data_IF_029670825287
#
_entry.id   IF_029670825287
#
_cell.length_a   1.000
_cell.length_b   1.000
_cell.length_c   1.000
_cell.angle_alpha   90.00
_cell.angle_beta   90.00
_cell.angle_gamma   90.00
#
_symmetry.space_group_name_H-M   'P 1'
#
loop_
_entity.id
_entity.type
_entity.pdbx_description
1 polymer ?
#
# COMPACT_ATOMS: atom_id res chain seq x y z
N UNK A 1 20.58 38.40 8.75
CA UNK A 1 20.33 37.49 8.22
C UNK A 1 20.27 37.03 7.50
N UNK A 2 20.41 37.21 8.23
CA UNK A 2 20.32 36.51 7.88
C UNK A 2 20.20 36.05 7.06
N UNK A 3 19.95 35.60 7.64
CA UNK A 3 20.05 35.09 7.20
C UNK A 3 19.60 34.35 6.85
N UNK A 4 19.65 34.01 7.25
CA UNK A 4 19.52 33.59 6.89
C UNK A 4 19.00 33.58 6.26
N UNK A 5 18.34 33.25 6.49
CA UNK A 5 17.83 33.00 5.92
C UNK A 5 18.16 32.57 5.88
N UNK A 6 18.10 32.31 5.75
CA UNK A 6 17.67 31.94 4.98
C UNK A 6 17.50 31.54 4.80
N UNK A 7 17.60 31.41 5.00
CA UNK A 7 17.13 30.74 4.55
C UNK A 7 17.08 30.56 4.03
N UNK A 8 17.03 30.92 4.37
CA UNK A 8 16.32 30.40 3.61
C UNK A 8 15.64 30.22 3.63
N UNK A 9 15.77 30.64 3.72
CA UNK A 9 15.02 29.38 3.31
C UNK A 9 14.47 29.32 3.39
N UNK A 10 13.99 29.53 3.50
CA UNK A 10 13.63 28.81 3.46
C UNK A 10 13.37 28.55 3.59
N UNK A 11 12.61 28.23 3.93
CA UNK A 11 12.72 28.36 4.14
C UNK A 11 12.35 27.10 4.84
N UNK A 12 11.62 27.82 5.84
CA UNK A 12 11.93 27.15 6.17
C UNK A 12 10.82 26.21 6.08
N UNK A 13 10.43 26.13 6.28
CA UNK A 13 9.03 25.46 6.06
C UNK A 13 9.73 24.01 6.34
N UNK A 14 9.05 22.77 7.19
CA UNK A 14 8.94 21.50 7.09
C UNK A 14 9.23 20.96 5.70
N UNK A 15 9.69 20.34 5.21
CA UNK A 15 9.25 19.77 3.74
C UNK A 15 8.52 19.06 3.73
N UNK A 16 7.26 18.95 2.80
CA UNK A 16 6.36 17.58 2.99
C UNK A 16 6.97 16.77 2.77
N UNK A 17 7.00 15.17 3.40
CA UNK A 17 7.72 13.79 3.11
C UNK A 17 7.39 13.75 1.70
N UNK A 18 8.51 12.89 0.90
CA UNK A 18 8.82 12.67 0.16
C UNK A 18 7.70 11.44 -0.02
N UNK A 19 6.61 11.08 -1.16
CA UNK A 19 5.89 10.08 -2.01
C UNK A 19 6.59 9.18 -2.36
N UNK A 20 5.98 7.41 -1.79
CA UNK A 20 7.20 6.77 -2.24
C UNK A 20 6.84 6.29 -4.14
N UNK A 21 7.88 6.36 -4.86
CA UNK A 21 8.26 6.17 -6.02
C UNK A 21 8.21 4.84 -6.51
N UNK A 22 7.39 4.47 -7.88
CA UNK A 22 7.39 2.75 -8.15
C UNK A 22 8.95 2.82 -8.69
N UNK A 23 9.16 1.66 -8.97
CA UNK A 23 10.42 1.15 -9.83
C UNK A 23 10.12 1.10 -11.27
N UNK A 24 10.87 0.83 -12.13
CA UNK A 24 10.51 0.66 -13.96
C UNK A 24 9.74 -0.20 -14.30
N UNK A 25 9.23 -1.05 -12.78
CA UNK A 25 8.21 -2.07 -13.78
C UNK A 25 6.76 -1.44 -13.32
N UNK A 26 7.00 0.04 -12.38
CA UNK A 26 5.46 -0.05 -11.86
C UNK A 26 5.41 -0.01 -10.66
N UNK A 27 5.81 -1.14 -10.06
CA UNK A 27 5.88 -1.72 -8.65
C UNK A 27 6.70 -1.26 -7.88
N UNK A 28 5.63 -1.29 -6.35
CA UNK A 28 6.19 0.00 -5.15
C UNK A 28 7.33 -1.20 -4.61
N UNK A 29 7.76 -0.83 -3.70
CA UNK A 29 9.30 -1.53 -3.29
C UNK A 29 7.84 -1.28 -1.43
N UNK A 30 9.26 -1.96 -0.58
CA UNK A 30 9.22 -1.87 1.03
C UNK A 30 8.93 -0.10 1.12
N UNK A 31 7.59 0.13 1.85
CA UNK A 31 7.49 1.46 2.12
C UNK A 31 6.67 1.64 3.57
N UNK A 32 7.15 2.71 4.57
CA UNK A 32 6.38 3.30 5.66
C UNK A 32 5.26 3.93 5.57
N UNK A 33 5.10 4.39 4.24
CA UNK A 33 4.12 5.09 3.56
C UNK A 33 2.60 4.31 3.70
N UNK A 34 1.57 4.85 4.34
CA UNK A 34 0.23 4.29 4.94
C UNK A 34 -0.98 4.74 3.77
N UNK A 35 -1.04 5.86 3.23
CA UNK A 35 -2.19 6.38 2.77
C UNK A 35 -2.07 6.37 1.31
N UNK A 36 -3.34 5.77 0.90
CA UNK A 36 -2.80 5.12 -0.54
C UNK A 36 -4.42 5.29 -1.16
N UNK A 37 -4.41 5.44 -2.74
CA UNK A 37 -5.55 6.00 -3.72
C UNK A 37 -5.83 4.99 -4.32
N UNK A 38 -6.91 4.24 -5.03
CA UNK A 38 -6.88 3.28 -5.93
C UNK A 38 -7.15 4.21 -7.42
N UNK A 39 -6.37 4.13 -8.06
CA UNK A 39 -6.36 4.61 -9.66
C UNK A 39 -6.59 3.45 -10.53
N UNK A 40 -6.73 2.18 -10.69
CA UNK A 40 -7.39 1.34 -11.78
C UNK A 40 -8.63 2.22 -12.25
N UNK A 41 -8.23 1.99 -13.76
CA UNK A 41 -9.62 2.18 -14.13
C UNK A 41 -10.53 1.44 -14.94
N UNK A 42 -10.43 0.17 -14.19
CA UNK A 42 -11.49 -0.68 -14.49
C UNK A 42 -12.53 -0.74 -13.65
N UNK A 43 -14.06 -0.30 -14.54
CA UNK A 43 -15.01 -0.02 -13.89
C UNK A 43 -15.45 -1.08 -12.43
N UNK A 44 -15.14 -2.27 -12.90
CA UNK A 44 -15.29 -3.52 -11.55
C UNK A 44 -14.48 -3.11 -10.22
N UNK A 45 -13.48 -2.08 -10.34
CA UNK A 45 -12.78 -1.91 -9.00
C UNK A 45 -11.42 -3.09 -9.24
N UNK A 46 -10.55 -2.64 -8.15
CA UNK A 46 -9.39 -2.90 -7.79
C UNK A 46 -9.56 -4.50 -6.77
N UNK A 47 -9.34 -5.70 -7.05
CA UNK A 47 -9.65 -6.87 -6.65
C UNK A 47 -8.67 -6.94 -5.04
N UNK A 48 -9.79 -7.33 -3.90
CA UNK A 48 -8.54 -7.87 -2.42
C UNK A 48 -8.90 -9.13 -2.63
N UNK A 49 -7.72 -9.62 -2.35
CA UNK A 49 -7.77 -11.10 -2.37
C UNK A 49 -7.12 -11.39 -0.93
N UNK A 50 -7.71 -12.40 -0.07
CA UNK A 50 -7.18 -13.25 0.71
C UNK A 50 -7.48 -14.58 1.22
N UNK A 51 -6.86 -15.50 1.56
CA UNK A 51 -6.89 -17.17 1.77
C UNK A 51 -7.23 -16.92 3.33
N UNK A 52 -7.31 -18.42 3.57
CA UNK A 52 -8.16 -19.16 4.78
C UNK A 52 -6.68 -18.59 5.83
N UNK A 53 -6.34 -17.28 5.76
CA UNK A 53 -4.98 -17.34 6.66
C UNK A 53 -5.11 -15.80 7.38
N UNK A 54 -4.59 -15.82 8.23
CA UNK A 54 -4.32 -14.50 9.06
C UNK A 54 -3.25 -13.85 9.07
N UNK A 55 -3.06 -12.46 8.81
CA UNK A 55 -1.88 -11.89 8.44
C UNK A 55 -0.66 -12.45 9.64
N UNK A 56 -1.03 -12.80 10.79
CA UNK A 56 -0.08 -12.88 11.79
C UNK A 56 0.92 -14.35 11.19
N UNK A 57 -0.60 -15.42 10.69
CA UNK A 57 0.12 -16.72 10.59
C UNK A 57 1.39 -16.37 9.15
N UNK A 58 0.35 -15.63 8.33
CA UNK A 58 1.19 -14.91 7.00
C UNK A 58 3.00 -14.66 7.39
N UNK A 59 2.86 -13.60 8.44
CA UNK A 59 4.22 -13.02 8.56
C UNK A 59 5.30 -14.05 9.43
N UNK A 60 4.57 -14.87 10.40
CA UNK A 60 5.16 -15.91 11.33
C UNK A 60 6.28 -16.54 9.83
N UNK A 61 7.96 -16.02 10.78
CA UNK A 61 8.94 -17.02 9.42
C UNK A 61 8.89 -18.62 9.91
N UNK A 62 8.40 -19.15 10.86
CA UNK A 62 7.98 -20.47 10.70
C UNK A 62 6.77 -20.98 9.87
N UNK A 63 5.72 -20.22 9.26
CA UNK A 63 5.03 -20.46 8.53
C UNK A 63 5.20 -21.17 6.85
N UNK A 64 4.01 -21.92 7.18
CA UNK A 64 4.04 -23.03 5.44
C UNK A 64 3.28 -22.49 4.81
N UNK A 65 2.60 -21.01 5.19
CA UNK A 65 2.12 -20.56 3.90
C UNK A 65 2.43 -20.36 2.42
N UNK A 66 1.43 -20.96 1.64
CA UNK A 66 1.63 -20.65 0.08
C UNK A 66 1.06 -19.21 -0.37
N UNK A 67 2.15 -18.59 -0.51
CA UNK A 67 2.11 -17.25 -0.92
C UNK A 67 1.89 -17.03 -2.25
N UNK A 68 1.14 -17.75 -2.72
CA UNK A 68 0.53 -17.52 -4.06
C UNK A 68 -0.64 -16.42 -4.25
N UNK A 69 -0.55 -15.16 -3.59
CA UNK A 69 -1.62 -14.02 -3.54
C UNK A 69 -2.41 -13.92 -4.49
N UNK A 70 -1.62 -13.90 -6.05
CA UNK A 70 -2.51 -13.93 -7.12
C UNK A 70 -3.70 -15.45 -7.44
N UNK A 71 -3.73 -16.10 -6.80
CA UNK A 71 -4.48 -17.19 -7.27
C UNK A 71 -5.12 -17.55 -5.46
N UNK A 72 -5.75 -16.10 -4.62
CA UNK A 72 -5.96 -16.39 -3.63
C UNK A 72 -7.87 -15.95 -4.05
N UNK A 73 -8.81 -16.15 -3.30
CA UNK A 73 -10.34 -15.46 -3.48
C UNK A 73 -10.38 -14.46 -3.52
N UNK A 74 -10.82 -13.70 -4.62
CA UNK A 74 -11.36 -12.24 -4.16
C UNK A 74 -12.35 -11.94 -3.47
N UNK A 75 -11.99 -11.49 -1.99
CA UNK A 75 -12.79 -11.19 -0.60
C UNK A 75 -13.32 -9.93 -0.83
N UNK A 76 -13.34 -9.18 -1.95
CA UNK A 76 -13.71 -7.41 -1.93
C UNK A 76 -13.46 -6.80 -3.11
N UNK A 77 -13.34 -5.49 -3.82
CA UNK A 77 -13.14 -4.44 -4.50
C UNK A 77 -12.80 -3.39 -4.19
N UNK A 78 -11.95 -2.52 -4.24
CA UNK A 78 -12.00 -1.00 -3.89
C UNK A 78 -12.31 -0.49 -5.21
N UNK A 79 -13.21 0.68 -5.26
CA UNK A 79 -13.52 1.38 -6.72
C UNK A 79 -12.18 2.70 -6.89
N UNK A 80 -12.65 2.62 -8.09
CA UNK A 80 -11.77 4.15 -8.73
C UNK A 80 -11.83 5.57 -7.55
N UNK A 81 -10.74 5.55 -6.83
CA UNK A 81 -10.95 7.13 -5.73
C UNK A 81 -10.75 7.17 -4.94
N UNK A 82 -11.28 5.50 -4.26
CA UNK A 82 -11.55 5.17 -2.98
C UNK A 82 -9.88 5.18 -2.36
N UNK A 83 -9.47 5.71 -1.28
CA UNK A 83 -8.69 6.01 -0.34
C UNK A 83 -8.98 4.64 0.78
N UNK A 84 -7.48 4.17 0.80
CA UNK A 84 -7.33 2.86 1.90
C UNK A 84 -5.59 3.42 2.66
N UNK A 85 -6.00 2.51 3.53
CA UNK A 85 -4.63 2.60 4.19
C UNK A 85 -3.67 1.35 4.95
N UNK A 86 -2.91 1.21 4.94
CA UNK A 86 -2.19 0.12 4.39
C UNK A 86 -1.41 -0.36 5.64
N UNK A 87 -1.53 -2.06 5.98
CA UNK A 87 -0.90 -2.25 7.61
C UNK A 87 0.84 -2.62 7.37
N UNK A 88 1.33 -2.32 8.10
CA UNK A 88 2.53 -1.70 7.95
C UNK A 88 3.58 -3.06 8.76
N UNK A 89 3.01 -3.61 9.42
CA UNK A 89 3.66 -5.34 10.50
C UNK A 89 4.79 -4.64 11.29
N UNK A 90 5.30 -5.60 11.84
CA UNK A 90 6.16 -5.26 13.06
C UNK A 90 7.27 -4.54 12.44
N UNK A 91 7.87 -4.36 11.04
CA UNK A 91 8.90 -4.17 10.38
C UNK A 91 9.14 -2.11 10.20
N UNK A 92 7.45 -2.13 10.42
CA UNK A 92 7.09 -0.50 9.89
C UNK A 92 6.96 -0.30 7.97
N UNK A 93 7.62 -1.77 7.18
CA UNK A 93 7.51 -1.90 6.32
C UNK A 93 6.55 -2.57 5.29
N UNK A 94 5.56 -1.85 4.34
CA UNK A 94 4.18 -2.20 4.21
C UNK A 94 3.75 -3.24 2.77
N UNK A 95 5.12 -3.69 2.37
CA UNK A 95 5.16 -4.31 1.39
C UNK A 95 5.38 -5.81 1.59
N UNK A 96 4.10 -6.95 0.85
CA UNK A 96 4.71 -8.41 1.17
C UNK A 96 5.14 -8.92 -0.29
N UNK A 97 6.21 -9.47 -0.54
CA UNK A 97 6.53 -10.26 -1.75
C UNK A 97 5.43 -11.30 -1.80
N UNK A 98 5.10 -12.09 -3.18
CA UNK A 98 4.42 -13.18 -3.28
C UNK A 98 5.71 -14.45 -3.75
N UNK A 99 5.13 -15.80 -3.87
CA UNK A 99 6.02 -16.34 -4.37
C UNK A 99 6.56 -16.08 -5.83
N UNK A 100 5.96 -15.21 -6.54
CA UNK A 100 6.67 -14.53 -7.99
C UNK A 100 7.31 -13.75 -7.74
N UNK A 101 7.43 -13.05 -6.73
CA UNK A 101 8.47 -11.78 -6.10
C UNK A 101 7.54 -10.52 -6.60
N UNK A 102 6.07 -10.60 -6.46
CA UNK A 102 5.43 -9.59 -7.26
C UNK A 102 4.78 -8.73 -5.47
N UNK A 103 4.87 -7.61 -5.54
CA UNK A 103 4.30 -6.54 -4.18
C UNK A 103 3.02 -6.73 -3.79
N UNK A 104 2.31 -7.01 -3.35
CA UNK A 104 1.36 -7.11 -2.32
C UNK A 104 1.06 -5.45 -1.29
N UNK A 105 0.00 -5.01 -1.08
CA UNK A 105 -0.23 -4.30 0.06
C UNK A 105 -1.26 -4.73 0.52
N UNK A 106 -1.02 -4.96 1.92
CA UNK A 106 -2.60 -5.31 2.82
C UNK A 106 -2.98 -4.80 3.60
N UNK A 107 -4.78 -4.42 2.91
CA UNK A 107 -5.35 -3.56 3.20
C UNK A 107 -5.70 -3.42 4.67
N UNK A 108 -5.57 -2.54 5.51
CA UNK A 108 -5.97 -2.47 6.99
C UNK A 108 -7.46 -1.86 7.30
N UNK A 109 -7.46 -1.10 6.05
CA UNK A 109 -8.66 -0.06 6.02
C UNK A 109 -8.80 0.60 5.02
N UNK A 110 -10.57 0.62 4.51
CA UNK A 110 -10.64 1.69 3.28
C UNK A 110 -11.72 2.27 3.65
N UNK A 111 -12.18 3.81 2.72
CA UNK A 111 -12.67 4.80 3.09
C UNK A 111 -14.32 4.43 2.74
N UNK A 112 -14.68 3.26 1.93
CA UNK A 112 -15.89 3.15 2.06
C UNK A 112 -16.63 2.48 3.06
N UNK A 113 -18.11 2.32 2.93
CA UNK A 113 -19.11 1.60 4.53
C UNK A 113 -18.95 0.38 3.80
N UNK A 114 -18.32 -0.42 5.00
CA UNK A 114 -18.55 -1.93 4.68
C UNK A 114 -17.35 -2.08 3.22
N UNK A 115 -16.57 -1.71 3.11
CA UNK A 115 -15.51 -1.64 2.33
C UNK A 115 -14.45 -2.98 2.92
N UNK A 116 -13.51 -3.43 1.59
CA UNK A 116 -13.01 -4.85 2.12
C UNK A 116 -11.56 -4.10 3.43
N UNK A 117 -11.49 -5.00 4.01
CA UNK A 117 -10.17 -4.83 4.70
C UNK A 117 -9.88 -6.49 4.71
N UNK A 118 -8.45 -6.61 5.53
CA UNK A 118 -7.44 -7.84 5.51
C UNK A 118 -7.61 -8.64 4.54
N UNK A 119 -7.28 -8.09 3.76
CA UNK A 119 -6.69 -8.43 2.04
C UNK A 119 -5.84 -7.67 1.53
N UNK A 120 -5.41 -8.72 0.50
CA UNK A 120 -4.32 -7.86 -0.40
C UNK A 120 -4.71 -7.37 -1.45
N UNK A 121 -4.12 -6.18 -2.00
CA UNK A 121 -4.12 -5.35 -3.39
C UNK A 121 -2.77 -5.19 -4.00
N UNK A 122 -2.61 -5.26 -5.18
CA UNK A 122 -1.34 -5.32 -6.05
C UNK A 122 -0.61 -3.94 -5.49
N UNK A 123 0.70 -3.95 -5.86
CA UNK A 123 1.49 -2.70 -4.85
C UNK A 123 1.75 -2.26 -6.86
N UNK A 124 1.09 -1.62 -7.45
CA UNK A 124 1.28 -1.24 -8.56
C UNK A 124 1.06 0.07 -8.84
N UNK A 125 1.83 0.64 -9.76
CA UNK A 125 1.53 2.50 -9.91
C UNK A 125 0.20 2.31 -10.87
N UNK A 126 -0.24 1.14 -11.74
CA UNK A 126 -1.52 1.33 -12.75
C UNK A 126 -2.62 1.12 -12.05
N UNK A 127 -2.62 0.34 -10.67
CA UNK A 127 -3.52 0.16 -9.71
C UNK A 127 -3.82 0.94 -8.33
N UNK A 128 -2.66 1.80 -8.08
CA UNK A 128 -3.15 2.47 -6.96
C UNK A 128 -1.71 3.64 -6.78
N UNK A 129 -1.93 5.12 -6.16
CA UNK A 129 -0.89 5.60 -5.44
C UNK A 129 -0.97 6.27 -4.56
N UNK A 130 0.39 6.75 -3.78
CA UNK A 130 0.54 7.51 -2.70
C UNK A 130 -0.18 8.35 -2.49
N UNK A 131 -0.96 9.00 -1.67
CA UNK A 131 -1.54 10.27 -0.85
C UNK A 131 -0.88 10.52 0.05
N UNK A 132 -1.13 12.09 0.60
CA UNK A 132 -1.00 12.59 1.32
C UNK A 132 -1.85 12.42 2.63
N UNK A 133 -1.08 12.11 4.10
CA UNK A 133 -1.85 11.57 5.03
C UNK A 133 -3.09 12.79 5.28
N UNK A 134 -4.15 12.67 5.71
CA UNK A 134 -4.48 13.56 6.28
C UNK A 134 -4.71 14.18 7.91
#
# INVERSE_FOLDING_TARGET
MTQISEFDTTQNSTPKPELPQPNERGEYQRTSHRYWKVVDSDPNGLNCRMGAHSIQEIEDPGSKVDLNIGSWPVVGTLKGGEEFEIYLGPSGLGVLYDKQHQPWFFVEKSEGIGGPRNCFVRARSSFVQPVQPK
#
